data_IF_666801637572
#
_entry.id   IF_666801637572
#
_cell.length_a   1.000
_cell.length_b   1.000
_cell.length_c   1.000
_cell.angle_alpha   90.00
_cell.angle_beta   90.00
_cell.angle_gamma   90.00
#
_symmetry.space_group_name_H-M   'P 1'
#
loop_
_entity.id
_entity.type
_entity.pdbx_description
1 polymer ?
#
# COMPACT_ATOMS: atom_id res chain seq x y z
N UNK A 1 -35.64 51.97 31.17
CA UNK A 1 -36.67 51.47 31.69
C UNK A 1 -37.53 50.39 31.00
N UNK A 2 -37.12 48.76 31.16
CA UNK A 2 -37.78 48.04 31.52
C UNK A 2 -38.94 47.15 30.31
N UNK A 3 -38.74 46.12 29.41
CA UNK A 3 -38.95 44.76 29.39
C UNK A 3 -40.05 44.81 30.33
N UNK A 4 -41.45 44.31 29.60
CA UNK A 4 -42.93 43.85 30.07
C UNK A 4 -42.72 42.27 30.17
N UNK A 5 -42.42 41.90 31.20
CA UNK A 5 -42.68 39.90 31.83
C UNK A 5 -44.14 39.87 31.75
N UNK A 6 -44.81 39.20 30.80
CA UNK A 6 -45.61 37.93 31.39
C UNK A 6 -45.18 36.89 31.69
N UNK A 7 -46.34 36.39 33.28
CA UNK A 7 -45.68 35.34 33.49
C UNK A 7 -46.96 34.42 33.49
N UNK A 8 -46.38 32.92 33.65
CA UNK A 8 -47.52 31.96 34.07
C UNK A 8 -48.66 31.41 33.90
N UNK A 9 -48.47 30.06 33.30
CA UNK A 9 -49.48 29.33 34.47
C UNK A 9 -48.82 27.74 33.67
N UNK A 10 -48.94 27.09 35.33
CA UNK A 10 -48.78 25.43 34.80
C UNK A 10 -49.61 24.25 34.73
N UNK A 11 -49.86 23.09 34.66
CA UNK A 11 -50.45 21.96 35.19
C UNK A 11 -51.11 21.03 33.38
N UNK A 12 -50.57 20.00 33.45
CA UNK A 12 -51.25 19.15 34.07
C UNK A 12 -50.13 17.70 33.90
N UNK A 13 -50.11 17.55 35.35
CA UNK A 13 -49.97 16.34 35.69
C UNK A 13 -51.46 14.89 35.10
N UNK A 14 -50.47 13.85 34.17
CA UNK A 14 -51.18 12.93 34.52
C UNK A 14 -49.98 11.64 34.69
N UNK A 15 -50.29 11.12 36.22
CA UNK A 15 -49.52 9.74 36.33
C UNK A 15 -50.49 8.78 35.68
N UNK A 16 -50.33 7.79 35.27
CA UNK A 16 -50.98 6.57 35.51
C UNK A 16 -49.68 5.61 34.73
N UNK A 17 -49.49 4.75 35.83
CA UNK A 17 -49.23 3.27 35.96
C UNK A 17 -48.22 2.30 34.51
N UNK A 18 -47.39 1.80 34.92
CA UNK A 18 -46.81 0.82 34.23
C UNK A 18 -47.37 -0.34 34.31
N UNK A 19 -47.79 -1.36 33.92
CA UNK A 19 -47.80 -2.49 33.97
C UNK A 19 -46.20 -3.63 33.95
N UNK A 20 -45.26 -3.82 34.15
CA UNK A 20 -43.82 -4.71 34.15
C UNK A 20 -44.16 -5.81 33.69
N UNK A 21 -44.56 -6.31 32.65
CA UNK A 21 -43.89 -8.13 32.01
C UNK A 21 -43.41 -8.00 30.66
N UNK A 22 -41.59 -7.35 30.58
CA UNK A 22 -40.48 -7.87 29.92
C UNK A 22 -39.24 -8.26 30.30
N UNK A 23 -38.96 -8.87 31.32
CA UNK A 23 -37.20 -8.98 31.19
C UNK A 23 -36.98 -10.17 31.91
N UNK A 24 -37.32 -11.15 31.40
CA UNK A 24 -37.06 -12.42 32.20
C UNK A 24 -36.73 -13.60 31.19
N UNK A 25 -36.98 -13.23 29.68
CA UNK A 25 -36.74 -13.83 28.30
C UNK A 25 -35.92 -13.91 27.68
N UNK A 26 -35.21 -12.03 28.04
CA UNK A 26 -33.86 -11.72 27.17
C UNK A 26 -32.74 -12.05 27.46
N UNK A 27 -32.47 -12.62 28.83
CA UNK A 27 -30.79 -12.86 28.82
C UNK A 27 -30.34 -14.00 28.73
N UNK A 28 -31.46 -15.27 28.73
CA UNK A 28 -30.82 -16.63 28.24
C UNK A 28 -30.75 -16.50 26.74
N UNK A 29 -31.32 -16.02 25.83
CA UNK A 29 -30.80 -15.58 24.44
C UNK A 29 -29.15 -14.87 24.20
N UNK A 30 -29.06 -14.90 25.36
CA UNK A 30 -27.63 -13.69 25.32
C UNK A 30 -26.71 -15.03 25.53
N UNK A 31 -26.48 -15.44 26.51
CA UNK A 31 -25.58 -16.66 27.39
C UNK A 31 -25.72 -18.08 26.24
N UNK A 32 -26.33 -18.60 25.81
CA UNK A 32 -26.50 -19.52 24.45
C UNK A 32 -25.78 -19.06 23.23
N UNK A 33 -25.97 -17.66 23.12
CA UNK A 33 -25.43 -16.88 21.85
C UNK A 33 -23.82 -16.74 22.17
N UNK A 34 -23.46 -16.41 22.94
CA UNK A 34 -22.11 -16.17 23.54
C UNK A 34 -21.50 -17.55 23.76
N UNK A 35 -21.98 -18.28 24.29
CA UNK A 35 -20.96 -19.84 23.94
C UNK A 35 -21.55 -20.41 22.95
N UNK A 36 -22.09 -19.88 21.74
CA UNK A 36 -21.73 -20.67 20.47
C UNK A 36 -20.77 -19.98 19.54
N UNK A 37 -20.48 -18.79 20.07
CA UNK A 37 -19.70 -17.90 20.02
C UNK A 37 -18.28 -18.22 20.03
N UNK A 38 -18.32 -18.23 22.03
CA UNK A 38 -17.21 -19.07 22.45
C UNK A 38 -16.54 -20.52 21.55
N UNK A 39 -17.93 -21.35 21.65
CA UNK A 39 -17.70 -22.61 21.06
C UNK A 39 -16.80 -22.78 19.47
N UNK A 40 -17.13 -21.72 18.53
CA UNK A 40 -16.38 -20.81 17.37
C UNK A 40 -15.67 -20.62 17.74
N UNK A 41 -14.94 -20.47 18.49
CA UNK A 41 -13.57 -19.50 18.81
C UNK A 41 -12.94 -20.82 20.17
N UNK A 42 -13.12 -21.83 20.61
CA UNK A 42 -12.23 -22.73 21.26
C UNK A 42 -12.39 -24.02 20.44
N UNK A 43 -13.08 -24.05 19.08
CA UNK A 43 -12.89 -25.45 18.38
C UNK A 43 -11.67 -25.42 18.52
N UNK A 44 -10.42 -26.89 18.68
CA UNK A 44 -9.52 -27.41 18.39
C UNK A 44 -9.58 -28.08 16.89
N UNK A 45 -8.31 -27.39 15.82
CA UNK A 45 -7.87 -27.09 14.41
C UNK A 45 -8.05 -28.48 14.38
N UNK A 46 -8.94 -28.95 14.27
CA UNK A 46 -9.13 -30.68 13.47
C UNK A 46 -9.58 -30.29 12.08
N UNK A 47 -8.27 -30.77 11.39
CA UNK A 47 -8.13 -30.94 9.87
C UNK A 47 -8.81 -32.05 9.69
N UNK A 48 -9.72 -32.30 9.16
CA UNK A 48 -9.57 -32.67 7.51
C UNK A 48 -10.70 -32.17 6.42
N UNK A 49 -10.05 -32.40 5.40
CA UNK A 49 -10.81 -32.41 3.62
C UNK A 49 -11.85 -31.54 3.75
N UNK A 50 -12.09 -30.20 2.80
CA UNK A 50 -13.10 -29.64 2.32
C UNK A 50 -12.70 -29.17 0.81
N UNK A 51 -12.70 -29.10 -0.14
CA UNK A 51 -12.78 -28.79 -0.92
C UNK A 51 -13.47 -27.78 -1.79
N UNK A 52 -14.27 -26.61 -0.28
CA UNK A 52 -15.10 -25.90 0.00
C UNK A 52 -14.70 -24.58 0.73
N UNK A 53 -14.23 -23.69 -0.14
CA UNK A 53 -14.61 -21.81 -0.05
C UNK A 53 -13.30 -21.39 -0.07
N UNK A 54 -13.12 -21.33 -1.82
CA UNK A 54 -13.01 -20.66 -2.23
C UNK A 54 -13.70 -19.17 -2.20
N UNK A 55 -13.32 -18.56 -1.06
CA UNK A 55 -14.11 -17.41 -0.34
C UNK A 55 -13.35 -16.39 -0.69
N UNK A 56 -12.89 -15.30 -1.78
CA UNK A 56 -12.34 -14.11 -1.37
C UNK A 56 -12.66 -13.02 -0.39
N UNK A 57 -13.01 -12.76 0.69
CA UNK A 57 -13.67 -12.44 2.06
C UNK A 57 -13.30 -11.03 1.56
N UNK A 58 -13.96 -10.11 0.25
CA UNK A 58 -13.69 -8.89 0.48
C UNK A 58 -13.27 -8.03 1.76
N UNK A 59 -12.18 -7.91 1.62
CA UNK A 59 -11.10 -6.89 2.87
C UNK A 59 -11.93 -5.93 2.45
N UNK A 60 -13.06 -5.57 3.31
CA UNK A 60 -13.77 -4.37 2.54
C UNK A 60 -13.32 -3.27 3.16
N UNK A 61 -12.85 -2.10 2.44
CA UNK A 61 -12.83 -0.96 2.36
C UNK A 61 -13.03 0.03 3.87
N UNK A 62 -11.34 0.44 4.68
CA UNK A 62 -11.38 1.14 5.55
C UNK A 62 -10.90 0.65 6.63
N UNK A 63 -9.41 0.90 7.16
CA UNK A 63 -9.11 0.96 8.32
C UNK A 63 -8.48 -0.62 9.13
N UNK A 64 -7.61 -1.02 8.37
CA UNK A 64 -7.64 -2.21 8.78
C UNK A 64 -6.79 -2.26 10.50
N UNK A 65 -7.58 -3.21 11.38
CA UNK A 65 -7.31 -3.71 12.67
C UNK A 65 -8.07 -5.14 12.80
N UNK A 66 -7.47 -6.37 11.99
CA UNK A 66 -8.20 -7.80 11.90
C UNK A 66 -7.35 -8.30 10.46
N UNK A 67 -7.27 -9.90 11.29
CA UNK A 67 -6.01 -10.50 10.69
C UNK A 67 -6.34 -11.02 9.08
N UNK A 68 -5.71 -10.89 8.34
CA UNK A 68 -5.38 -10.85 7.25
C UNK A 68 -5.88 -12.10 6.54
N UNK A 69 -7.20 -12.66 6.12
CA UNK A 69 -7.78 -13.66 5.99
C UNK A 69 -7.57 -14.41 4.74
N UNK A 70 -5.87 -13.95 4.37
CA UNK A 70 -5.72 -14.43 2.89
C UNK A 70 -5.48 -15.72 2.58
N UNK A 71 -6.40 -16.46 1.70
CA UNK A 71 -5.87 -17.72 1.33
C UNK A 71 -5.91 -17.94 0.02
N UNK A 72 -4.36 -18.42 -0.09
CA UNK A 72 -4.74 -18.96 -1.30
C UNK A 72 -4.62 -20.54 -2.08
N UNK A 73 -5.71 -20.78 -3.19
CA UNK A 73 -5.75 -22.20 -3.09
C UNK A 73 -5.18 -22.96 -4.14
N UNK A 74 -3.95 -23.79 -3.68
CA UNK A 74 -2.66 -24.46 -3.97
C UNK A 74 -1.65 -24.37 -2.97
N UNK A 75 -1.33 -23.50 -2.25
CA UNK A 75 -0.28 -23.56 -1.18
C UNK A 75 -1.21 -24.19 0.02
N UNK A 76 -0.23 -24.86 0.29
CA UNK A 76 -0.58 -25.43 1.85
C UNK A 76 -1.00 -25.31 3.04
N UNK A 77 -1.50 -25.52 4.18
CA UNK A 77 -2.55 -24.30 5.26
C UNK A 77 -1.38 -24.14 5.80
N UNK A 78 0.50 -24.44 6.09
CA UNK A 78 1.25 -23.78 6.99
C UNK A 78 1.61 -22.57 5.69
N UNK A 79 1.77 -22.60 4.47
CA UNK A 79 2.44 -21.81 3.49
C UNK A 79 1.50 -20.66 3.75
N UNK A 80 0.63 -21.08 3.57
CA UNK A 80 -0.64 -19.99 3.75
C UNK A 80 -0.65 -18.78 4.78
N UNK A 81 -0.25 -19.66 5.92
CA UNK A 81 -0.24 -19.23 7.44
C UNK A 81 1.06 -18.12 7.28
N UNK A 82 2.22 -18.94 7.10
CA UNK A 82 3.20 -18.10 6.74
C UNK A 82 3.20 -16.86 5.68
N UNK A 83 2.69 -17.42 4.58
CA UNK A 83 2.72 -16.15 3.14
C UNK A 83 1.81 -14.80 3.87
N UNK A 84 0.70 -15.00 4.98
CA UNK A 84 -0.29 -13.74 5.50
C UNK A 84 0.55 -13.12 6.42
N UNK A 85 1.17 -14.01 7.39
CA UNK A 85 1.92 -13.26 7.97
C UNK A 85 3.15 -12.47 7.95
N UNK A 86 3.93 -12.94 6.64
CA UNK A 86 4.63 -12.15 5.76
C UNK A 86 4.33 -10.75 5.40
N UNK A 87 2.61 -11.01 4.38
CA UNK A 87 2.55 -9.73 3.83
C UNK A 87 2.18 -8.60 4.94
N UNK A 88 1.46 -9.35 5.84
CA UNK A 88 0.81 -8.40 6.99
C UNK A 88 2.02 -7.17 8.21
N UNK A 89 2.65 -8.08 8.43
CA UNK A 89 3.60 -8.16 9.47
C UNK A 89 4.62 -7.14 8.80
N UNK A 90 4.73 -6.72 7.94
CA UNK A 90 5.76 -5.54 7.07
C UNK A 90 7.35 -6.90 6.73
N UNK A 91 6.62 -7.82 6.15
CA UNK A 91 7.72 -8.79 5.12
C UNK A 91 8.78 -9.66 6.26
N UNK A 92 8.56 -9.59 7.50
CA UNK A 92 9.40 -10.01 8.79
C UNK A 92 9.10 -11.77 8.16
N UNK A 93 10.41 -12.33 7.59
CA UNK A 93 10.63 -13.79 7.34
C UNK A 93 10.65 -15.29 7.90
N UNK A 94 11.40 -14.36 9.35
CA UNK A 94 11.72 -15.14 10.42
C UNK A 94 10.66 -15.28 11.29
N UNK A 95 9.59 -14.19 11.54
CA UNK A 95 8.66 -13.89 12.64
C UNK A 95 7.56 -15.08 11.77
N UNK A 96 7.33 -14.67 10.80
CA UNK A 96 6.38 -15.32 9.87
C UNK A 96 6.87 -16.69 9.49
N UNK A 97 8.15 -17.11 9.93
CA UNK A 97 8.22 -18.81 9.99
C UNK A 97 8.24 -19.48 11.52
N UNK A 98 8.18 -18.66 12.40
CA UNK A 98 7.84 -18.80 13.56
C UNK A 98 6.56 -19.45 13.99
N UNK A 99 5.41 -17.96 13.29
CA UNK A 99 3.85 -18.41 13.55
C UNK A 99 3.43 -19.49 12.97
N UNK A 100 4.43 -19.57 11.45
CA UNK A 100 3.72 -20.98 10.64
C UNK A 100 3.53 -22.01 10.91
N UNK A 101 4.91 -22.41 11.88
CA UNK A 101 5.61 -23.49 12.16
C UNK A 101 5.38 -23.86 13.57
N UNK A 102 5.46 -23.08 14.60
CA UNK A 102 5.29 -22.93 15.86
C UNK A 102 6.41 -23.76 16.37
N UNK A 103 7.53 -22.41 16.00
CA UNK A 103 8.94 -22.96 16.39
C UNK A 103 9.54 -21.88 17.86
N UNK A 104 9.92 -23.44 18.64
CA UNK A 104 10.22 -22.81 19.79
C UNK A 104 11.22 -21.42 19.68
N UNK A 105 11.75 -20.91 20.63
CA UNK A 105 12.41 -19.85 20.99
C UNK A 105 13.94 -19.86 21.25
N UNK A 106 14.26 -21.67 22.06
CA UNK A 106 15.58 -22.06 21.89
C UNK A 106 16.53 -22.22 20.58
N UNK A 107 15.53 -22.34 19.60
CA UNK A 107 16.37 -22.59 18.14
C UNK A 107 17.28 -21.45 17.70
N UNK A 108 18.09 -22.34 17.14
CA UNK A 108 19.02 -21.36 16.23
C UNK A 108 18.34 -19.92 15.10
N UNK A 109 18.41 -18.31 15.56
CA UNK A 109 17.87 -18.15 14.73
C UNK A 109 18.00 -17.59 12.92
N UNK A 110 19.54 -18.26 13.40
CA UNK A 110 19.76 -18.21 11.61
C UNK A 110 19.65 -19.28 10.55
N UNK A 111 19.19 -20.76 11.41
CA UNK A 111 18.73 -21.79 11.20
C UNK A 111 17.32 -21.52 10.61
N UNK A 112 16.28 -20.74 11.32
CA UNK A 112 15.12 -19.90 11.14
C UNK A 112 15.12 -18.98 9.93
N UNK A 113 16.04 -18.14 10.04
CA UNK A 113 16.06 -17.08 9.03
C UNK A 113 16.13 -17.53 7.61
N UNK A 114 17.07 -18.85 7.33
CA UNK A 114 17.84 -19.40 6.16
C UNK A 114 15.94 -20.16 5.79
N UNK A 115 15.27 -21.05 6.80
CA UNK A 115 14.64 -21.66 6.35
C UNK A 115 13.20 -20.92 5.84
N UNK A 116 12.94 -19.52 6.36
CA UNK A 116 12.17 -19.18 6.08
C UNK A 116 12.51 -18.23 4.44
N UNK A 117 13.85 -18.19 4.19
CA UNK A 117 14.65 -17.68 2.78
C UNK A 117 14.06 -18.88 1.74
N UNK A 118 14.26 -19.88 2.08
CA UNK A 118 14.27 -21.24 1.46
C UNK A 118 12.78 -21.30 0.90
N UNK A 119 11.73 -20.99 2.11
CA UNK A 119 10.34 -20.88 1.67
C UNK A 119 9.96 -19.85 1.09
N UNK A 120 10.30 -18.44 1.27
CA UNK A 120 10.07 -17.38 -0.04
C UNK A 120 10.48 -18.08 -1.28
N UNK A 121 11.58 -18.60 -1.36
CA UNK A 121 11.86 -19.13 -2.70
C UNK A 121 11.12 -20.04 -3.41
N UNK A 122 10.11 -20.72 -2.68
CA UNK A 122 9.51 -21.71 -3.29
C UNK A 122 8.63 -21.09 -4.62
N UNK A 123 8.36 -21.84 -5.47
CA UNK A 123 7.71 -21.10 -6.83
C UNK A 123 6.06 -20.96 -6.20
N UNK A 124 5.99 -22.13 -5.85
CA UNK A 124 3.90 -21.97 -5.32
C UNK A 124 4.36 -20.80 -4.54
N UNK A 125 5.05 -20.29 -3.46
CA UNK A 125 4.85 -18.64 -3.10
C UNK A 125 5.31 -17.93 -3.76
N UNK A 126 6.47 -18.10 -4.58
CA UNK A 126 6.72 -16.93 -5.42
C UNK A 126 5.46 -16.36 -6.52
N UNK A 127 4.34 -17.68 -6.96
CA UNK A 127 3.83 -17.09 -7.73
C UNK A 127 2.12 -16.46 -6.97
N UNK A 128 1.94 -17.31 -5.53
CA UNK A 128 1.45 -16.66 -4.94
C UNK A 128 1.90 -14.83 -4.63
N UNK A 129 2.79 -14.34 -4.34
CA UNK A 129 3.25 -13.24 -3.94
C UNK A 129 2.85 -12.63 -5.48
N UNK A 130 3.66 -12.82 -6.78
CA UNK A 130 3.74 -12.34 -8.14
C UNK A 130 1.84 -11.66 -8.33
N UNK A 131 1.10 -12.94 -8.02
CA UNK A 131 -0.49 -12.49 -8.28
C UNK A 131 -0.62 -11.16 -7.26
N UNK A 132 0.09 -11.03 -5.82
CA UNK A 132 -0.86 -10.35 -5.18
C UNK A 132 -0.38 -8.79 -5.58
N UNK A 133 0.98 -9.30 -6.08
CA UNK A 133 1.75 -7.64 -6.49
C UNK A 133 1.23 -7.28 -7.86
N UNK A 134 0.65 -8.17 -8.60
CA UNK A 134 -0.33 -7.88 -10.22
C UNK A 134 -1.64 -6.68 -9.63
N UNK A 135 -2.38 -7.55 -8.51
CA UNK A 135 -3.55 -6.87 -7.75
C UNK A 135 -3.30 -5.59 -7.60
N UNK A 136 -2.29 -5.75 -6.60
CA UNK A 136 -1.86 -4.22 -5.96
C UNK A 136 -1.16 -2.96 -7.20
N UNK A 137 -0.59 -3.67 -7.66
CA UNK A 137 -0.45 -2.81 -9.01
C UNK A 137 -1.51 -1.87 -9.79
N UNK A 138 -2.47 -3.15 -10.04
CA UNK A 138 -3.71 -2.47 -10.61
C UNK A 138 -4.52 -1.60 -9.70
N UNK A 139 -4.41 -2.09 -8.50
CA UNK A 139 -5.63 -0.87 -7.49
C UNK A 139 -4.28 0.06 -7.44
N UNK A 140 -3.25 0.65 -7.20
CA UNK A 140 -1.84 1.53 -6.62
C UNK A 140 -1.79 2.17 -7.97
N UNK A 141 -1.57 1.44 -9.34
CA UNK A 141 -1.14 2.38 -10.26
C UNK A 141 -2.09 3.26 -10.28
N UNK A 142 -1.40 4.57 -10.01
CA UNK A 142 -2.23 5.83 -10.01
C UNK A 142 -2.23 6.17 -11.72
N UNK A 143 -3.68 6.48 -12.08
CA UNK A 143 -4.39 6.48 -13.36
C UNK A 143 -3.17 8.09 -13.54
N UNK A 144 -2.80 8.28 -15.33
CA UNK A 144 -3.35 9.29 -15.33
C UNK A 144 -3.80 10.33 -15.04
N UNK A 145 -4.87 9.90 -15.19
CA UNK A 145 -5.99 10.89 -14.79
C UNK A 145 -6.09 11.39 -13.38
N UNK A 146 -6.15 10.41 -12.14
CA UNK A 146 -5.58 10.73 -11.02
C UNK A 146 -4.95 11.40 -10.82
N UNK A 147 -3.55 11.35 -11.29
CA UNK A 147 -2.18 12.04 -10.97
C UNK A 147 -2.29 13.39 -11.17
N UNK A 148 -2.92 13.72 -12.83
CA UNK A 148 -3.36 14.94 -12.99
C UNK A 148 -4.32 16.00 -12.36
N UNK A 149 -5.15 15.21 -12.25
CA UNK A 149 -6.18 15.92 -11.02
C UNK A 149 -5.61 16.06 -9.73
N UNK A 150 -4.80 15.37 -8.91
CA UNK A 150 -4.47 15.19 -7.77
C UNK A 150 -3.52 16.65 -7.87
N UNK A 151 -2.31 17.03 -9.11
CA UNK A 151 -1.57 18.14 -9.33
C UNK A 151 -2.28 19.48 -9.61
N UNK A 152 -3.80 18.96 -10.19
CA UNK A 152 -4.55 20.44 -10.66
C UNK A 152 -5.26 21.00 -8.86
N UNK A 153 -5.80 20.01 -7.83
CA UNK A 153 -5.86 19.94 -6.72
C UNK A 153 -4.82 20.94 -5.88
N UNK A 154 -3.43 20.60 -5.95
CA UNK A 154 -2.62 20.80 -4.95
C UNK A 154 -2.08 22.51 -5.67
N UNK A 155 -2.62 22.85 -6.85
CA UNK A 155 -2.05 24.05 -7.47
C UNK A 155 -3.32 24.82 -6.95
N UNK A 156 -4.39 24.54 -7.29
CA UNK A 156 -5.37 25.25 -6.44
C UNK A 156 -5.62 25.40 -5.13
N UNK A 157 -4.93 24.87 -4.29
CA UNK A 157 -4.66 25.12 -2.90
C UNK A 157 -3.28 25.76 -2.43
N UNK A 158 -2.28 25.88 -3.06
CA UNK A 158 -1.50 26.67 -3.57
C UNK A 158 -1.62 28.18 -3.80
N UNK A 159 -2.87 27.91 -4.93
CA UNK A 159 -3.06 29.29 -5.48
C UNK A 159 -3.90 30.20 -4.35
N UNK A 160 -4.83 29.09 -3.41
CA UNK A 160 -5.79 29.72 -2.17
C UNK A 160 -5.15 30.14 -1.12
N UNK A 161 -3.76 29.66 -0.84
CA UNK A 161 -2.94 30.15 0.06
C UNK A 161 -1.90 31.29 -0.15
N UNK A 162 -1.95 31.58 -1.64
CA UNK A 162 -1.06 32.59 -2.12
C UNK A 162 0.69 32.35 -2.12
N UNK A 163 1.27 31.02 -2.22
CA UNK A 163 1.70 30.25 -2.75
C UNK A 163 1.88 30.19 -4.31
N UNK A 164 2.52 31.57 -4.74
CA UNK A 164 2.34 31.32 -6.07
C UNK A 164 3.40 30.43 -6.79
N UNK A 165 4.71 30.58 -6.08
CA UNK A 165 5.97 29.52 -6.61
C UNK A 165 5.28 28.23 -6.32
N UNK A 166 4.86 27.64 -5.34
CA UNK A 166 4.15 25.77 -5.65
C UNK A 166 3.29 25.85 -6.52
N UNK A 167 2.16 26.87 -6.68
CA UNK A 167 1.24 26.54 -8.33
C UNK A 167 1.62 26.33 -9.45
N UNK A 168 2.94 27.68 -9.60
CA UNK A 168 3.78 27.17 -10.34
C UNK A 168 4.48 25.60 -10.73
N UNK A 169 5.08 25.24 -9.74
CA UNK A 169 5.68 24.12 -9.73
C UNK A 169 4.59 23.17 -9.85
N UNK A 170 3.67 23.02 -9.64
CA UNK A 170 2.33 21.70 -9.88
C UNK A 170 2.09 21.90 -11.13
N UNK A 171 1.82 23.29 -11.74
CA UNK A 171 1.62 23.31 -13.10
C UNK A 171 2.61 22.51 -14.37
N UNK A 172 3.81 22.96 -13.56
CA UNK A 172 4.88 22.35 -14.45
C UNK A 172 5.19 20.92 -14.29
N UNK A 173 5.10 20.01 -13.59
CA UNK A 173 4.59 18.87 -13.24
C UNK A 173 3.87 18.61 -13.82
N UNK A 174 2.62 19.16 -13.51
CA UNK A 174 1.14 18.19 -14.53
C UNK A 174 1.58 18.56 -15.78
N UNK A 175 2.18 19.48 -16.94
CA UNK A 175 2.55 19.70 -18.29
C UNK A 175 3.76 18.64 -18.56
N UNK A 176 4.89 18.43 -17.51
CA UNK A 176 5.93 17.31 -17.65
C UNK A 176 4.61 15.83 -17.51
N UNK A 177 3.90 15.49 -16.77
CA UNK A 177 3.15 14.01 -17.09
C UNK A 177 2.17 14.19 -17.67
N UNK A 178 1.66 15.23 -18.67
CA UNK A 178 1.19 15.29 -19.68
C UNK A 178 1.54 14.90 -20.83
N UNK A 179 3.40 15.07 -21.02
CA UNK A 179 4.35 14.93 -21.70
C UNK A 179 4.21 16.06 -22.48
N UNK A 180 4.10 17.24 -22.28
CA UNK A 180 4.11 17.84 -22.63
C UNK A 180 5.73 19.47 -22.60
N UNK A 181 6.69 18.63 -22.08
CA UNK A 181 7.66 19.26 -21.48
C UNK A 181 8.85 18.09 -22.55
N UNK A 182 9.69 18.43 -23.24
CA UNK A 182 10.93 17.61 -23.42
C UNK A 182 12.15 17.89 -22.96
N UNK A 183 12.89 17.21 -21.72
CA UNK A 183 13.90 17.28 -21.38
C UNK A 183 14.93 16.92 -21.92
N UNK A 184 15.95 17.71 -22.58
CA UNK A 184 16.93 17.72 -23.54
C UNK A 184 18.29 17.46 -22.90
N UNK A 185 18.94 16.58 -22.39
CA UNK A 185 20.28 16.40 -22.02
C UNK A 185 21.12 16.11 -23.05
N UNK A 186 22.26 17.38 -23.35
CA UNK A 186 23.55 16.97 -23.92
C UNK A 186 24.09 16.64 -23.30
N UNK A 187 24.79 15.14 -23.10
CA UNK A 187 26.19 14.86 -22.49
C UNK A 187 27.04 15.47 -23.33
N UNK A 188 27.52 16.87 -23.28
CA UNK A 188 28.80 17.12 -24.05
C UNK A 188 29.82 16.85 -23.21
N UNK A 189 30.43 15.69 -23.94
CA UNK A 189 31.91 15.06 -23.10
C UNK A 189 32.80 16.30 -23.42
N UNK A 190 33.80 16.38 -22.85
CA UNK A 190 34.80 17.74 -22.52
C UNK A 190 35.44 17.66 -23.45
N UNK A 191 35.80 16.86 -24.31
CA UNK A 191 36.00 15.48 -25.42
C UNK A 191 35.99 16.57 -26.22
N UNK A 192 34.70 17.06 -26.44
CA UNK A 192 34.21 17.61 -27.98
C UNK A 192 34.22 19.10 -28.34
N UNK A 193 34.94 19.61 -27.67
CA UNK A 193 35.03 20.96 -28.27
C UNK A 193 36.49 22.08 -27.72
N UNK A 194 38.23 20.55 -27.85
CA UNK A 194 38.98 21.21 -28.31
C UNK A 194 38.77 22.23 -29.59
N UNK A 195 38.57 23.53 -29.70
CA UNK A 195 39.07 24.15 -30.79
C UNK A 195 40.40 23.75 -31.37
N UNK A 196 40.60 23.02 -31.82
CA UNK A 196 41.97 22.42 -32.25
C UNK A 196 42.75 24.25 -32.44
N UNK A 197 44.26 24.56 -32.30
CA UNK A 197 44.64 25.93 -32.94
C UNK A 197 45.06 25.61 -34.16
N UNK A 198 44.87 26.82 -34.94
CA UNK A 198 44.80 27.03 -36.53
C UNK A 198 46.17 25.95 -36.43
N UNK A 199 46.33 25.36 -37.91
CA UNK A 199 47.66 24.78 -37.78
C UNK A 199 48.67 26.12 -38.54
N UNK A 200 50.15 25.72 -37.47
CA UNK A 200 51.23 26.56 -37.55
C UNK A 200 52.12 26.52 -39.11
N UNK A 201 52.44 27.76 -39.45
CA UNK A 201 52.81 27.83 -41.04
C UNK A 201 53.94 26.43 -41.15
N UNK A 202 54.94 26.10 -39.80
CA UNK A 202 55.56 24.91 -40.16
C UNK A 202 54.91 23.37 -40.83
N UNK A 203 53.39 23.48 -40.07
CA UNK A 203 52.65 22.24 -39.84
C UNK A 203 52.25 22.03 -41.27
N UNK A 204 51.85 23.52 -41.95
CA UNK A 204 51.52 23.46 -43.56
C UNK A 204 52.35 23.00 -44.31
N UNK A 205 53.59 23.70 -43.89
CA UNK A 205 55.05 23.08 -44.77
C UNK A 205 54.89 22.06 -44.94
N UNK A 206 55.34 21.21 -43.55
CA UNK A 206 54.81 19.84 -43.67
C UNK A 206 54.27 18.86 -44.12
N UNK A 207 52.77 19.66 -44.39
CA UNK A 207 52.04 18.46 -44.95
C UNK A 207 52.14 18.81 -46.63
N UNK A 208 52.78 20.15 -46.83
CA UNK A 208 52.77 20.43 -48.38
C UNK A 208 53.76 19.35 -49.29
N UNK A 209 55.02 19.73 -48.39
CA UNK A 209 56.15 18.66 -48.79
C UNK A 209 55.89 17.03 -48.69
N UNK A 210 54.98 16.43 -47.64
CA UNK A 210 54.42 15.30 -47.75
C UNK A 210 53.75 14.85 -49.11
N UNK A 211 52.69 15.59 -49.33
CA UNK A 211 51.77 15.80 -50.73
C UNK A 211 52.89 15.86 -51.86
N UNK A 212 53.67 16.40 -51.56
CA UNK A 212 54.81 16.92 -52.94
C UNK A 212 55.82 15.08 -52.99
N UNK A 213 55.93 14.49 -51.92
CA UNK A 213 56.83 13.18 -52.40
C UNK A 213 55.04 12.13 -52.66
N UNK A 214 54.54 12.26 -52.43
CA UNK A 214 53.50 11.26 -52.70
C UNK A 214 52.69 11.39 -54.54
N UNK A 215 52.83 12.54 -55.04
CA UNK A 215 53.22 13.13 -56.47
C UNK A 215 54.26 12.75 -57.13
#
# INVERSE_FOLDING_TARGET
MKQPKSKTKATNADQAEAPMVADELVEEWTLERAKAELDIIQRPFSAPDDKRRAVIVKASALGFSGTCDLYFPGLTGRQNLFLREWLCNGNQGANAYRFAFDVTDDRDNHAIALAASHMLRSNAIQDAIKLVRAEVAKTVACDLEEHLRELMVLRDMAKSRGDIKAAIAAEVARGKAAGHYIERIKNVDDEGQKKLPPPTADEFAAIAAAVAKEC
#
